data_IF_784398827188
#
_entry.id   IF_784398827188
#
_cell.length_a   1.000
_cell.length_b   1.000
_cell.length_c   1.000
_cell.angle_alpha   90.00
_cell.angle_beta   90.00
_cell.angle_gamma   90.00
#
_symmetry.space_group_name_H-M   'P 1'
#
loop_
_entity.id
_entity.type
_entity.pdbx_description
1 polymer ?
#
# COMPACT_ATOMS: atom_id res chain seq x y z
N UNK A 1 73.30 18.39 -26.06
CA UNK A 1 72.54 18.40 -24.93
C UNK A 1 71.86 16.82 -24.88
N UNK A 2 72.78 16.50 -23.66
CA UNK A 2 71.76 15.08 -23.40
C UNK A 2 70.78 14.72 -22.87
N UNK A 3 70.05 13.79 -23.92
CA UNK A 3 69.04 13.65 -23.93
C UNK A 3 68.59 12.32 -23.11
N UNK A 4 67.82 12.70 -21.46
CA UNK A 4 67.71 11.67 -20.52
C UNK A 4 66.31 10.22 -21.37
N UNK A 5 67.10 8.91 -20.65
CA UNK A 5 65.83 8.28 -20.76
C UNK A 5 64.92 8.03 -19.63
N UNK A 6 64.10 8.30 -19.26
CA UNK A 6 63.16 7.95 -17.97
C UNK A 6 62.74 6.39 -18.03
N UNK A 7 62.37 5.79 -16.64
CA UNK A 7 61.45 4.86 -16.32
C UNK A 7 60.03 4.85 -15.97
N UNK A 8 59.18 3.76 -16.18
CA UNK A 8 58.24 3.48 -15.99
C UNK A 8 57.22 2.83 -14.59
N UNK A 9 56.99 3.40 -13.65
CA UNK A 9 56.54 2.07 -12.85
C UNK A 9 54.57 1.61 -13.31
N UNK A 10 55.02 0.63 -13.47
CA UNK A 10 53.76 -0.09 -14.36
C UNK A 10 52.53 0.11 -13.84
N UNK A 11 52.72 -0.27 -11.70
CA UNK A 11 51.52 0.14 -11.03
C UNK A 11 50.64 1.18 -11.14
N UNK A 12 51.51 2.54 -11.13
CA UNK A 12 51.22 3.65 -11.35
C UNK A 12 50.45 4.19 -12.41
N UNK A 13 51.18 3.07 -13.96
CA UNK A 13 50.00 3.41 -15.08
C UNK A 13 48.95 2.59 -15.00
N UNK A 14 49.00 1.58 -14.29
CA UNK A 14 47.37 0.62 -14.06
C UNK A 14 46.62 0.84 -13.12
N UNK A 15 47.22 2.32 -12.48
CA UNK A 15 46.30 2.50 -11.15
C UNK A 15 45.62 3.81 -12.20
N UNK A 16 46.71 4.94 -12.77
CA UNK A 16 45.79 6.13 -13.79
C UNK A 16 44.77 5.47 -14.63
N UNK A 17 45.44 4.25 -15.47
CA UNK A 17 44.50 3.76 -16.25
C UNK A 17 43.01 3.61 -15.42
N UNK A 18 43.17 2.64 -14.18
CA UNK A 18 41.84 2.16 -13.57
C UNK A 18 40.99 3.72 -12.98
N UNK A 19 41.91 5.23 -12.31
CA UNK A 19 41.04 6.70 -12.59
C UNK A 19 40.32 6.61 -13.50
N UNK A 20 41.14 6.90 -15.03
CA UNK A 20 40.35 6.98 -16.06
C UNK A 20 38.77 6.22 -16.22
N UNK A 21 39.35 4.44 -16.24
CA UNK A 21 37.80 3.84 -16.45
C UNK A 21 36.92 4.59 -15.49
N UNK A 22 37.06 4.61 -14.38
CA UNK A 22 35.93 4.75 -13.31
C UNK A 22 35.74 6.13 -13.34
N UNK A 23 36.20 7.21 -13.55
CA UNK A 23 36.30 8.78 -13.79
C UNK A 23 35.02 8.37 -15.22
N UNK A 24 35.26 7.91 -16.17
CA UNK A 24 34.68 7.74 -17.84
C UNK A 24 33.12 7.38 -17.63
N UNK A 25 32.96 5.92 -16.41
CA UNK A 25 32.39 5.43 -16.29
C UNK A 25 31.29 6.41 -15.35
N UNK A 26 31.78 6.97 -14.64
CA UNK A 26 31.16 8.10 -13.31
C UNK A 26 30.50 9.02 -14.40
N UNK A 27 31.34 9.56 -15.45
CA UNK A 27 30.82 10.73 -16.21
C UNK A 27 29.59 10.21 -17.23
N UNK A 28 29.38 9.01 -17.81
CA UNK A 28 28.07 8.80 -18.47
C UNK A 28 26.91 8.09 -17.33
N UNK A 29 27.08 8.04 -16.27
CA UNK A 29 26.26 7.95 -15.44
C UNK A 29 25.38 9.58 -15.16
N UNK A 30 26.33 10.41 -14.68
CA UNK A 30 26.32 11.07 -14.22
C UNK A 30 25.69 12.13 -15.59
N UNK A 31 25.76 12.06 -16.75
CA UNK A 31 25.06 12.61 -18.29
C UNK A 31 23.83 12.42 -17.89
N UNK A 32 23.48 11.06 -17.68
CA UNK A 32 22.43 10.70 -17.42
C UNK A 32 21.06 11.61 -16.74
N UNK A 33 21.52 11.44 -15.68
CA UNK A 33 21.08 12.20 -14.12
C UNK A 33 20.90 13.62 -14.54
N UNK A 34 21.80 14.27 -15.38
CA UNK A 34 21.81 15.88 -15.34
C UNK A 34 20.98 16.12 -16.24
N UNK A 35 20.20 15.18 -17.11
CA UNK A 35 19.27 15.35 -18.16
C UNK A 35 18.01 15.35 -17.61
N UNK A 36 17.59 14.21 -16.88
CA UNK A 36 16.77 13.79 -16.25
C UNK A 36 15.96 14.72 -15.03
N UNK A 37 16.81 15.79 -14.87
CA UNK A 37 16.83 16.74 -13.66
C UNK A 37 16.54 17.89 -13.81
N UNK A 38 15.77 18.55 -12.81
CA UNK A 38 14.99 20.09 -13.34
C UNK A 38 15.64 20.86 -12.23
N UNK A 39 15.62 22.15 -12.40
CA UNK A 39 15.65 22.83 -11.31
C UNK A 39 16.95 23.04 -10.15
N UNK A 40 16.72 23.44 -9.01
CA UNK A 40 18.02 23.17 -8.06
C UNK A 40 18.60 21.69 -8.26
N UNK A 41 17.80 20.70 -8.43
CA UNK A 41 18.33 19.19 -8.52
C UNK A 41 19.53 19.27 -9.46
N UNK A 42 19.23 19.56 -10.91
CA UNK A 42 20.34 19.95 -11.67
C UNK A 42 21.15 20.53 -11.56
N UNK A 43 21.40 21.30 -11.14
CA UNK A 43 22.55 22.35 -10.95
C UNK A 43 23.03 21.73 -9.99
N UNK A 44 22.59 21.22 -8.79
CA UNK A 44 23.65 20.03 -7.91
C UNK A 44 24.34 19.18 -8.25
N UNK A 45 23.64 18.49 -9.54
CA UNK A 45 24.21 16.93 -10.42
C UNK A 45 25.02 17.96 -10.92
N UNK A 46 24.93 18.98 -11.91
CA UNK A 46 26.29 19.11 -12.72
C UNK A 46 27.33 19.81 -12.12
N UNK A 47 27.16 20.74 -10.77
CA UNK A 47 28.04 21.00 -10.12
C UNK A 47 29.05 19.94 -9.34
N UNK A 48 28.67 18.60 -8.90
CA UNK A 48 28.63 17.65 -8.43
C UNK A 48 29.73 16.73 -9.48
N UNK A 49 28.75 16.41 -10.70
CA UNK A 49 29.39 15.57 -11.76
C UNK A 49 30.67 16.14 -12.53
N UNK A 50 31.11 18.21 -12.61
CA UNK A 50 31.90 18.31 -12.95
C UNK A 50 32.97 18.43 -12.15
N UNK A 51 33.07 18.59 -10.75
CA UNK A 51 33.83 17.89 -9.83
C UNK A 51 34.64 16.59 -9.65
N UNK A 52 33.44 15.78 -9.72
CA UNK A 52 34.00 14.50 -10.17
C UNK A 52 35.11 14.15 -11.09
N UNK A 53 33.96 14.32 -12.29
CA UNK A 53 34.99 14.01 -13.65
C UNK A 53 36.05 14.77 -14.02
N UNK A 54 36.31 16.29 -13.40
CA UNK A 54 37.42 17.05 -13.66
C UNK A 54 38.47 16.50 -12.72
N UNK A 55 38.41 15.90 -11.47
CA UNK A 55 39.24 15.54 -10.69
C UNK A 55 39.90 13.99 -10.98
N UNK A 56 39.10 13.77 -11.18
CA UNK A 56 39.24 11.88 -11.94
C UNK A 56 40.05 11.84 -12.97
N UNK A 57 40.07 12.84 -14.38
CA UNK A 57 41.18 13.38 -15.50
C UNK A 57 41.86 13.91 -14.48
N UNK A 58 42.28 14.87 -14.06
CA UNK A 58 43.02 15.36 -13.53
C UNK A 58 44.16 14.32 -12.85
N UNK A 59 43.53 13.86 -12.16
CA UNK A 59 44.15 12.82 -11.13
C UNK A 59 44.56 11.55 -11.76
N UNK A 60 44.06 11.22 -12.81
CA UNK A 60 44.83 10.38 -14.17
C UNK A 60 45.92 10.85 -14.29
N UNK A 61 46.17 12.12 -14.53
CA UNK A 61 47.27 13.06 -15.51
C UNK A 61 48.18 13.11 -14.36
N UNK A 62 48.03 13.53 -13.20
CA UNK A 62 49.00 13.78 -12.32
C UNK A 62 49.43 12.53 -11.91
N UNK A 63 48.54 11.49 -11.44
CA UNK A 63 49.02 9.82 -11.20
C UNK A 63 50.22 9.88 -12.28
N UNK A 64 49.43 9.74 -13.78
CA UNK A 64 50.29 9.13 -14.82
C UNK A 64 51.51 10.07 -14.74
N UNK A 65 51.54 10.99 -14.32
CA UNK A 65 53.34 12.13 -14.55
C UNK A 65 54.14 11.51 -13.33
N UNK A 66 53.77 11.05 -11.95
CA UNK A 66 54.46 10.78 -10.84
C UNK A 66 54.83 9.10 -11.39
N UNK A 67 54.19 8.44 -12.31
CA UNK A 67 54.17 6.64 -12.95
C UNK A 67 55.91 7.09 -13.78
N UNK A 68 56.31 8.68 -14.47
CA UNK A 68 57.37 8.49 -15.01
C UNK A 68 58.67 9.13 -14.14
N UNK A 69 59.40 8.41 -14.06
CA UNK A 69 60.68 8.37 -13.12
C UNK A 69 61.68 9.32 -13.60
N UNK A 70 61.84 10.49 -13.82
CA UNK A 70 63.63 11.10 -14.13
C UNK A 70 64.86 10.51 -13.34
N UNK A 71 65.94 10.44 -13.80
CA UNK A 71 66.89 10.05 -13.09
C UNK A 71 67.46 11.15 -11.56
N UNK A 72 66.82 12.29 -11.93
CA UNK A 72 67.00 13.37 -11.14
C UNK A 72 65.90 14.03 -10.20
N UNK A 73 65.38 14.04 -9.34
CA UNK A 73 64.34 14.35 -8.34
C UNK A 73 63.85 16.01 -9.25
N UNK A 74 62.59 15.90 -9.41
CA UNK A 74 62.57 17.29 -10.33
C UNK A 74 60.97 17.71 -9.62
N UNK A 75 61.61 18.89 -8.50
CA UNK A 75 60.31 19.63 -7.52
C UNK A 75 59.08 20.67 -8.83
N UNK A 76 57.82 20.37 -8.03
CA UNK A 76 56.38 20.92 -8.43
C UNK A 76 56.18 22.54 -8.14
N UNK A 77 55.54 23.10 -8.81
CA UNK A 77 55.09 24.13 -8.46
C UNK A 77 53.84 24.02 -7.87
N UNK A 78 53.14 24.49 -6.95
CA UNK A 78 51.54 24.30 -6.51
C UNK A 78 50.46 24.75 -7.31
N UNK A 79 50.96 26.14 -7.83
CA UNK A 79 50.16 27.32 -8.41
C UNK A 79 49.37 26.32 -9.87
N UNK A 80 50.40 26.03 -10.62
CA UNK A 80 49.88 25.28 -11.99
C UNK A 80 49.36 24.09 -11.94
N UNK A 81 49.56 23.65 -10.63
CA UNK A 81 48.95 22.16 -10.25
C UNK A 81 47.71 22.69 -9.91
N UNK A 82 47.10 23.36 -9.31
CA UNK A 82 45.71 23.81 -8.85
C UNK A 82 44.77 24.43 -9.80
N UNK A 83 45.76 24.82 -10.84
CA UNK A 83 45.18 26.19 -11.98
C UNK A 83 44.97 24.63 -12.99
N UNK A 84 45.96 23.78 -13.24
CA UNK A 84 45.31 22.47 -14.13
C UNK A 84 43.81 21.68 -13.97
N UNK A 85 43.75 21.81 -12.05
CA UNK A 85 42.38 20.99 -11.92
C UNK A 85 41.18 21.86 -11.95
N UNK A 86 41.80 23.19 -12.08
CA UNK A 86 40.56 24.21 -12.12
C UNK A 86 39.73 24.09 -13.73
N UNK A 87 40.87 23.97 -14.16
CA UNK A 87 40.81 24.28 -15.77
C UNK A 87 40.23 22.66 -16.28
N UNK A 88 40.09 21.64 -15.56
CA UNK A 88 40.18 19.81 -15.67
C UNK A 88 38.13 20.42 -15.14
N UNK A 89 38.13 20.87 -14.14
CA UNK A 89 36.32 20.89 -13.38
C UNK A 89 35.67 21.64 -14.16
N UNK A 90 36.39 23.05 -15.19
CA UNK A 90 35.86 23.92 -15.81
C UNK A 90 35.10 23.45 -17.13
N UNK A 91 36.26 22.62 -17.69
CA UNK A 91 35.95 21.61 -18.95
C UNK A 91 34.82 20.80 -18.89
N UNK A 92 35.10 19.98 -17.51
CA UNK A 92 34.38 18.57 -17.51
C UNK A 92 32.34 19.39 -17.08
N UNK A 93 32.29 20.92 -16.59
CA UNK A 93 31.41 21.30 -16.50
C UNK A 93 30.62 21.95 -17.39
N UNK A 94 31.55 22.01 -18.56
CA UNK A 94 30.89 22.55 -19.71
C UNK A 94 30.14 21.45 -20.68
N UNK A 95 31.23 20.28 -21.01
CA UNK A 95 30.78 19.54 -20.93
C UNK A 95 29.48 19.07 -20.96
N UNK A 96 29.75 18.15 -19.51
CA UNK A 96 28.02 17.68 -18.73
C UNK A 96 26.88 19.16 -18.79
N UNK A 97 27.29 20.03 -18.99
CA UNK A 97 26.00 21.65 -19.20
C UNK A 97 26.07 21.31 -20.63
N UNK A 98 26.25 20.83 -21.48
CA UNK A 98 26.22 20.35 -22.93
C UNK A 98 25.07 19.15 -23.04
N UNK A 99 25.75 18.40 -22.61
CA UNK A 99 25.00 17.10 -22.78
C UNK A 99 24.02 17.05 -21.93
N UNK A 100 23.61 17.58 -20.85
CA UNK A 100 22.34 17.71 -20.03
C UNK A 100 21.27 18.20 -20.83
N UNK A 101 21.58 18.99 -22.15
CA UNK A 101 19.96 19.68 -22.57
C UNK A 101 19.24 18.52 -23.28
N UNK A 102 17.93 19.10 -23.54
CA UNK A 102 17.11 18.04 -24.44
C UNK A 102 17.61 17.61 -25.52
N UNK A 103 18.06 18.16 -25.97
CA UNK A 103 18.08 17.80 -28.20
C UNK A 103 19.59 18.31 -28.05
N UNK A 104 20.17 17.37 -28.51
CA UNK A 104 21.94 17.72 -28.77
C UNK A 104 21.67 17.84 -30.24
N UNK A 105 22.52 18.89 -30.69
CA UNK A 105 22.70 19.41 -32.44
C UNK A 105 24.07 18.80 -32.52
N UNK A 106 24.25 18.88 -33.67
CA UNK A 106 25.48 18.29 -34.16
C UNK A 106 26.66 19.62 -33.93
N UNK A 107 25.94 20.49 -33.73
CA UNK A 107 26.52 22.08 -33.22
C UNK A 107 27.20 21.98 -31.86
N UNK A 108 26.79 21.60 -31.51
CA UNK A 108 26.46 21.74 -29.56
C UNK A 108 27.28 20.28 -29.51
N UNK A 109 27.56 18.99 -30.38
CA UNK A 109 28.38 18.48 -30.26
C UNK A 109 29.94 19.06 -30.80
N UNK A 110 29.96 19.44 -31.90
CA UNK A 110 31.05 19.99 -32.02
C UNK A 110 32.03 21.15 -31.36
N UNK A 111 31.04 21.91 -30.71
CA UNK A 111 31.49 22.81 -29.93
C UNK A 111 31.47 22.30 -28.55
N UNK A 112 30.64 21.73 -28.15
CA UNK A 112 31.28 20.72 -26.58
C UNK A 112 32.21 19.88 -26.65
N UNK A 113 32.31 19.57 -27.72
CA UNK A 113 33.62 18.16 -28.47
C UNK A 113 35.30 18.81 -28.07
N UNK A 114 35.02 19.58 -28.71
CA UNK A 114 36.23 20.84 -28.83
C UNK A 114 36.57 22.04 -27.65
N UNK A 115 35.71 22.06 -27.26
CA UNK A 115 36.12 22.85 -25.58
C UNK A 115 36.40 21.69 -24.42
N UNK A 116 35.57 20.60 -24.81
CA UNK A 116 36.22 19.69 -23.81
C UNK A 116 37.51 19.20 -24.47
N UNK A 117 37.89 19.24 -25.35
CA UNK A 117 39.44 18.72 -26.20
C UNK A 117 40.18 19.82 -25.67
N UNK A 118 40.23 21.38 -25.56
CA UNK A 118 40.78 22.32 -25.37
C UNK A 118 41.34 22.18 -23.65
N UNK A 119 40.36 21.80 -22.75
CA UNK A 119 40.27 22.29 -21.63
C UNK A 119 40.81 20.42 -20.81
N UNK A 120 40.52 19.49 -22.02
CA UNK A 120 41.70 18.01 -21.16
C UNK A 120 43.42 18.82 -21.75
N UNK A 121 43.59 19.14 -23.31
CA UNK A 121 44.71 19.48 -23.23
C UNK A 121 45.61 20.74 -22.63
N UNK A 122 44.60 21.27 -22.40
CA UNK A 122 45.65 22.70 -21.49
C UNK A 122 45.79 22.13 -20.04
N UNK A 123 44.42 21.41 -19.50
CA UNK A 123 45.42 20.73 -17.95
C UNK A 123 46.23 19.75 -18.18
N UNK A 124 46.69 19.16 -19.45
CA UNK A 124 47.78 18.43 -19.40
C UNK A 124 48.71 18.56 -19.27
N UNK A 125 49.44 20.00 -20.34
CA UNK A 125 50.12 20.99 -20.89
C UNK A 125 50.60 22.23 -19.13
N UNK A 126 49.47 22.26 -18.73
CA UNK A 126 50.00 22.98 -17.59
C UNK A 126 50.02 22.53 -15.97
N UNK A 127 49.85 20.95 -16.60
CA UNK A 127 50.56 20.34 -15.77
C UNK A 127 51.70 19.94 -15.67
N UNK A 128 52.09 19.37 -17.04
CA UNK A 128 53.50 19.37 -17.36
C UNK A 128 54.21 20.60 -16.93
N UNK A 129 53.95 21.88 -17.17
CA UNK A 129 53.94 23.24 -17.15
C UNK A 129 54.46 23.32 -15.17
N UNK A 130 53.92 22.50 -14.22
CA UNK A 130 54.28 22.51 -12.96
C UNK A 130 55.77 21.83 -12.65
N UNK A 131 55.73 21.02 -13.44
CA UNK A 131 57.52 20.45 -12.96
C UNK A 131 58.68 21.54 -13.64
N UNK A 132 59.37 21.85 -12.36
CA UNK A 132 60.52 22.55 -12.54
C UNK A 132 61.76 22.01 -13.55
N UNK A 133 61.14 22.07 -14.52
CA UNK A 133 62.63 21.24 -15.71
C UNK A 133 62.51 22.34 -17.00
N UNK A 134 63.15 22.15 -17.38
CA UNK A 134 63.21 22.69 -19.33
C UNK A 134 62.22 21.06 -19.72
N UNK A 135 61.17 21.66 -20.75
CA UNK A 135 60.33 20.58 -21.47
C UNK A 135 60.44 21.44 -22.78
N UNK A 136 61.20 20.65 -23.74
CA UNK A 136 60.86 20.94 -25.07
C UNK A 136 59.92 20.06 -25.72
N UNK A 137 59.36 20.32 -27.14
CA UNK A 137 58.34 19.24 -27.20
C UNK A 137 58.68 19.27 -28.60
N UNK A 138 58.35 17.57 -29.29
CA UNK A 138 58.62 17.09 -30.47
C UNK A 138 57.15 17.57 -31.12
N UNK A 139 57.20 18.45 -32.08
CA UNK A 139 55.83 18.43 -33.04
C UNK A 139 54.92 17.86 -33.45
N UNK A 140 55.09 16.51 -33.87
CA UNK A 140 54.60 15.38 -34.32
C UNK A 140 54.09 15.09 -33.35
N UNK A 141 54.40 14.15 -32.33
CA UNK A 141 53.95 13.56 -31.19
C UNK A 141 52.97 14.99 -30.64
N UNK A 142 53.08 16.08 -29.60
CA UNK A 142 52.60 17.12 -29.70
C UNK A 142 51.00 17.30 -30.10
N UNK A 143 51.16 17.42 -31.36
CA UNK A 143 49.83 17.75 -32.04
C UNK A 143 49.10 16.68 -32.62
N UNK A 144 50.05 15.40 -31.81
CA UNK A 144 49.04 13.89 -32.03
C UNK A 144 48.58 13.65 -30.70
N UNK A 145 49.13 14.25 -30.05
CA UNK A 145 48.35 13.84 -28.37
C UNK A 145 47.24 14.96 -28.47
N UNK A 146 47.38 16.13 -29.04
CA UNK A 146 46.11 17.00 -29.16
C UNK A 146 44.51 16.50 -29.97
N UNK A 147 45.14 15.87 -31.27
CA UNK A 147 44.29 14.90 -32.07
C UNK A 147 43.61 13.85 -31.48
N UNK A 148 44.44 13.01 -30.56
CA UNK A 148 43.64 11.77 -29.70
C UNK A 148 42.99 12.51 -28.89
N UNK A 149 43.34 13.90 -28.10
CA UNK A 149 42.13 14.48 -27.08
C UNK A 149 40.78 15.41 -27.56
N UNK A 150 40.83 15.22 -29.31
CA UNK A 150 40.03 15.86 -29.87
C UNK A 150 39.20 14.51 -29.84
N UNK A 151 39.37 13.52 -30.37
CA UNK A 151 39.16 12.30 -31.11
C UNK A 151 38.23 11.64 -29.58
N UNK A 152 38.89 11.39 -28.50
CA UNK A 152 38.61 10.85 -27.09
C UNK A 152 37.35 12.02 -27.01
N UNK A 153 37.11 13.28 -26.87
CA UNK A 153 36.45 14.00 -26.47
C UNK A 153 35.33 14.34 -26.93
N UNK A 154 34.71 13.93 -28.23
CA UNK A 154 34.20 13.67 -29.44
C UNK A 154 33.20 12.40 -28.94
N UNK A 155 33.92 11.36 -28.88
CA UNK A 155 33.44 10.07 -28.09
C UNK A 155 32.85 10.13 -27.38
N UNK A 156 32.88 10.62 -26.20
CA UNK A 156 32.58 10.75 -24.90
C UNK A 156 31.30 11.65 -24.85
N UNK A 157 31.38 12.60 -25.81
CA UNK A 157 29.79 13.55 -25.34
C UNK A 157 28.91 11.97 -26.11
N UNK A 158 29.16 11.89 -27.29
CA UNK A 158 28.63 11.11 -27.93
C UNK A 158 27.76 9.92 -27.11
N UNK A 159 28.54 8.97 -26.89
CA UNK A 159 28.42 7.90 -25.32
C UNK A 159 27.73 8.59 -24.67
N UNK A 160 27.96 9.56 -24.00
CA UNK A 160 26.72 10.29 -23.14
C UNK A 160 25.92 10.98 -23.65
N UNK A 161 25.73 11.02 -24.78
CA UNK A 161 24.25 11.26 -25.27
C UNK A 161 23.48 9.61 -25.73
N UNK A 162 24.11 8.93 -26.12
CA UNK A 162 23.54 7.39 -26.51
C UNK A 162 23.18 6.66 -25.16
N UNK A 163 24.12 6.63 -23.90
CA UNK A 163 23.30 6.11 -22.88
C UNK A 163 22.43 7.09 -22.24
N UNK A 164 21.89 8.39 -22.20
CA UNK A 164 21.09 9.34 -22.04
C UNK A 164 19.48 8.86 -21.60
N UNK A 165 19.22 8.00 -22.89
CA UNK A 165 17.59 7.30 -22.83
C UNK A 165 17.41 6.05 -22.03
N UNK A 166 18.24 6.08 -20.95
CA UNK A 166 18.27 4.45 -20.36
C UNK A 166 17.24 3.78 -20.38
N UNK A 167 17.16 2.33 -20.20
CA UNK A 167 16.56 1.20 -20.30
C UNK A 167 16.94 0.16 -20.78
N UNK A 168 18.00 -0.30 -21.42
CA UNK A 168 18.01 -1.28 -22.03
C UNK A 168 18.69 -2.42 -21.17
N UNK A 169 18.43 -3.76 -21.52
CA UNK A 169 18.73 -4.67 -20.64
C UNK A 169 20.76 -4.22 -20.84
N UNK A 170 21.69 -4.69 -19.97
CA UNK A 170 22.82 -4.43 -20.48
C UNK A 170 23.31 -3.37 -20.33
N UNK A 171 22.46 -2.33 -20.26
CA UNK A 171 23.39 -0.67 -20.33
C UNK A 171 24.65 -0.65 -19.21
N UNK A 172 24.98 -1.41 -17.99
CA UNK A 172 26.09 -1.46 -17.33
C UNK A 172 26.84 -1.78 -17.57
N UNK A 173 27.02 -2.84 -18.55
CA UNK A 173 28.13 -3.75 -19.82
C UNK A 173 27.87 -2.56 -20.47
N UNK A 174 27.45 -2.13 -20.93
CA UNK A 174 27.58 -1.29 -21.96
C UNK A 174 28.78 -0.15 -21.67
N UNK A 175 27.84 0.67 -20.42
CA UNK A 175 28.97 1.54 -20.10
C UNK A 175 30.33 0.97 -18.97
N UNK A 176 30.20 -0.16 -19.16
CA UNK A 176 31.53 -0.66 -18.63
C UNK A 176 32.55 -0.37 -19.80
N UNK A 177 32.23 -1.25 -21.04
CA UNK A 177 33.27 -1.43 -21.76
C UNK A 177 33.46 0.02 -22.20
N UNK A 178 32.45 0.74 -22.62
CA UNK A 178 32.66 1.81 -22.91
C UNK A 178 33.98 3.16 -22.39
N UNK A 179 33.58 3.00 -20.60
CA UNK A 179 34.74 3.62 -19.75
C UNK A 179 36.06 2.65 -19.91
N UNK A 180 35.88 1.09 -20.31
CA UNK A 180 37.19 1.01 -20.47
C UNK A 180 37.98 1.31 -21.66
N UNK A 181 37.10 1.83 -22.80
CA UNK A 181 37.49 2.13 -24.23
C UNK A 181 38.55 4.17 -23.99
N UNK A 182 37.45 4.54 -23.43
CA UNK A 182 37.21 5.81 -22.82
C UNK A 182 39.02 6.15 -22.24
N UNK A 183 38.84 5.25 -20.91
CA UNK A 183 40.08 4.98 -19.83
C UNK A 183 41.30 5.17 -20.92
N UNK A 184 41.40 3.67 -21.95
CA UNK A 184 42.76 3.68 -22.74
C UNK A 184 43.10 4.84 -23.53
N UNK A 185 41.92 5.76 -23.71
CA UNK A 185 42.18 6.95 -25.23
C UNK A 185 42.40 7.95 -24.39
N UNK A 186 42.18 8.46 -22.78
CA UNK A 186 42.84 9.42 -22.30
C UNK A 186 43.75 8.79 -21.60
N UNK A 187 44.54 8.03 -21.88
CA UNK A 187 45.61 7.59 -20.78
C UNK A 187 47.00 7.48 -21.96
N UNK A 188 46.11 7.01 -23.43
CA UNK A 188 46.47 7.29 -24.56
C UNK A 188 47.49 8.47 -24.96
N UNK A 189 46.60 9.38 -24.64
CA UNK A 189 46.65 10.84 -25.05
C UNK A 189 47.68 11.53 -23.99
N UNK A 190 47.45 11.21 -22.77
CA UNK A 190 48.68 11.52 -21.47
C UNK A 190 50.07 10.76 -22.49
N UNK A 191 50.23 9.42 -22.52
CA UNK A 191 51.15 8.38 -22.74
C UNK A 191 51.61 9.50 -24.01
N UNK A 192 50.61 9.95 -25.30
CA UNK A 192 51.73 10.63 -25.96
C UNK A 192 51.84 11.76 -25.78
N UNK A 193 51.51 12.63 -25.42
CA UNK A 193 52.22 13.85 -24.62
C UNK A 193 53.17 13.99 -23.69
N UNK A 194 53.37 12.88 -23.07
CA UNK A 194 55.02 12.82 -22.68
C UNK A 194 55.99 12.09 -23.36
N UNK A 195 55.46 10.93 -24.38
CA UNK A 195 56.10 10.95 -25.27
C UNK A 195 57.02 11.85 -26.68
N UNK A 196 56.06 13.16 -26.05
CA UNK A 196 56.44 14.59 -27.22
C UNK A 196 57.23 15.26 -26.15
N UNK A 197 57.58 14.83 -24.60
CA UNK A 197 58.33 16.22 -24.06
C UNK A 197 60.10 15.75 -24.31
N UNK A 198 60.46 16.26 -24.20
CA UNK A 198 62.03 16.20 -24.51
C UNK A 198 62.62 17.58 -22.91
N UNK A 199 62.81 16.46 -21.57
CA UNK A 199 63.48 16.93 -20.60
C UNK A 199 64.85 17.57 -20.93
N UNK A 200 65.10 18.67 -20.93
CA UNK A 200 66.81 19.47 -20.48
C UNK A 200 67.11 19.70 -18.78
N UNK A 201 68.43 18.64 -18.52
CA UNK A 201 68.65 19.03 -17.22
C UNK A 201 69.37 20.64 -17.23
N UNK A 202 69.20 21.02 -16.46
CA UNK A 202 69.98 22.81 -16.18
C UNK A 202 70.06 22.96 -15.00
N UNK A 203 71.57 23.26 -14.81
CA UNK A 203 72.23 23.45 -13.87
C UNK A 203 71.78 24.86 -12.88
N UNK A 204 70.57 23.84 -12.13
CA UNK A 204 70.37 24.65 -11.31
C UNK A 204 70.68 24.94 -9.90
N UNK A 205 71.10 25.86 -9.67
CA UNK A 205 71.84 26.09 -8.55
C UNK A 205 70.49 26.34 -7.32
N UNK A 206 70.59 25.49 -6.04
CA UNK A 206 69.48 25.14 -5.32
C UNK A 206 68.87 26.79 -4.53
N UNK A 207 67.58 27.19 -5.51
CA UNK A 207 66.89 28.37 -4.57
C UNK A 207 65.99 27.49 -4.63
N UNK A 208 65.37 26.84 -3.06
CA UNK A 208 64.10 25.97 -2.84
C UNK A 208 63.01 26.49 -2.57
N UNK A 209 62.23 26.77 -3.50
CA UNK A 209 61.04 27.36 -3.20
C UNK A 209 59.69 26.09 -4.15
N UNK A 210 60.03 24.82 -4.01
CA UNK A 210 59.63 23.68 -4.80
C UNK A 210 59.57 22.76 -3.11
N UNK A 211 57.90 22.05 -3.00
CA UNK A 211 57.91 21.22 -2.05
C UNK A 211 58.27 19.62 -2.85
N UNK A 212 59.60 19.22 -1.74
CA UNK A 212 60.02 17.74 -2.20
C UNK A 212 59.18 17.01 -1.37
N UNK A 213 58.13 17.12 -2.11
CA UNK A 213 57.34 15.27 -1.54
C UNK A 213 57.40 14.23 -1.68
N UNK A 214 57.84 13.11 -1.27
CA UNK A 214 58.12 11.66 -1.72
C UNK A 214 56.66 11.40 -2.56
N UNK A 215 57.19 11.17 -3.86
CA UNK A 215 56.47 11.68 -4.85
C UNK A 215 55.43 9.70 -5.17
N UNK A 216 56.13 9.12 -4.35
CA UNK A 216 55.39 7.59 -4.30
C UNK A 216 53.80 7.80 -3.24
N UNK A 217 54.30 8.48 -1.70
CA UNK A 217 53.56 8.65 -1.58
C UNK A 217 52.06 9.31 -1.70
N UNK A 218 52.84 10.92 -2.98
CA UNK A 218 51.86 11.50 -2.93
C UNK A 218 51.06 10.96 -4.27
N UNK A 219 51.33 10.00 -4.50
CA UNK A 219 50.70 8.97 -6.59
C UNK A 219 49.81 8.22 -5.54
N UNK A 220 49.92 7.41 -4.31
CA UNK A 220 48.96 6.65 -3.30
C UNK A 220 48.27 7.55 -2.96
N UNK A 221 48.52 8.33 -2.36
CA UNK A 221 47.12 9.22 -1.93
C UNK A 221 46.11 9.66 -2.65
N UNK A 222 46.72 10.63 -3.71
CA UNK A 222 45.85 11.21 -4.87
C UNK A 222 44.81 9.97 -5.35
N UNK A 223 45.47 9.06 -5.84
CA UNK A 223 45.25 7.83 -6.09
C UNK A 223 43.64 7.12 -5.57
N UNK A 224 43.76 6.88 -4.12
CA UNK A 224 43.42 6.36 -3.23
C UNK A 224 41.72 7.44 -3.06
N UNK A 225 42.53 8.60 -2.68
CA UNK A 225 41.66 9.98 -2.86
C UNK A 225 40.59 9.63 -3.46
N UNK A 226 41.09 9.97 -4.81
CA UNK A 226 40.15 10.11 -6.29
C UNK A 226 39.52 8.85 -6.28
N UNK A 227 39.91 7.55 -6.19
CA UNK A 227 38.57 6.46 -6.31
C UNK A 227 37.86 6.06 -5.20
N UNK A 228 38.30 6.59 -4.08
CA UNK A 228 37.56 6.73 -3.22
C UNK A 228 36.21 8.27 -2.88
N UNK A 229 36.66 9.53 -3.76
CA UNK A 229 35.65 10.08 -4.11
C UNK A 229 34.55 9.38 -5.31
N UNK A 230 34.93 9.54 -6.05
CA UNK A 230 34.36 8.73 -7.42
C UNK A 230 33.78 7.53 -6.96
N UNK A 231 33.95 6.46 -5.72
CA UNK A 231 33.22 5.63 -5.63
C UNK A 231 32.20 6.31 -4.29
N UNK A 232 31.96 6.93 -3.66
CA UNK A 232 31.37 8.05 -2.92
C UNK A 232 30.41 8.22 -4.14
N UNK A 233 31.01 9.15 -5.46
CA UNK A 233 29.58 9.25 -6.15
C UNK A 233 28.92 8.30 -6.71
N UNK A 234 29.51 7.49 -7.08
CA UNK A 234 28.98 6.21 -7.72
C UNK A 234 27.89 5.58 -6.50
N UNK A 235 27.99 5.34 -5.29
CA UNK A 235 27.54 5.04 -4.15
C UNK A 235 26.00 6.36 -3.97
N UNK A 236 26.22 7.61 -4.10
CA UNK A 236 25.38 8.75 -4.50
C UNK A 236 24.71 8.36 -5.21
N UNK A 237 25.05 8.12 -6.35
CA UNK A 237 24.06 7.83 -7.96
C UNK A 237 23.58 6.95 -7.55
N UNK A 238 23.74 5.48 -7.01
CA UNK A 238 23.18 4.35 -6.66
C UNK A 238 21.64 4.95 -5.50
N UNK A 239 22.28 5.12 -4.46
CA UNK A 239 20.78 5.67 -3.56
C UNK A 239 19.68 6.71 -3.99
N UNK A 240 20.03 7.35 -5.40
CA UNK A 240 19.03 8.21 -5.41
C UNK A 240 18.67 7.95 -6.56
N UNK A 241 18.94 7.18 -7.66
CA UNK A 241 18.40 5.82 -8.40
C UNK A 241 17.05 4.97 -7.23
N UNK A 242 17.87 4.60 -5.88
CA UNK A 242 16.48 3.35 -5.53
C UNK A 242 15.43 4.61 -4.55
N UNK A 243 15.95 6.20 -4.22
CA UNK A 243 15.23 6.69 -3.66
C UNK A 243 13.83 7.52 -4.55
N UNK A 244 14.38 7.67 -5.80
CA UNK A 244 13.35 7.69 -7.31
C UNK A 244 12.54 6.59 -7.66
N UNK A 245 12.82 5.15 -7.26
CA UNK A 245 11.84 4.21 -7.75
C UNK A 245 11.09 4.08 -6.14
N UNK A 246 11.55 3.86 -5.26
CA UNK A 246 10.45 4.18 -4.25
C UNK A 246 9.59 5.35 -4.19
N UNK A 247 9.87 6.20 -4.49
CA UNK A 247 8.96 7.77 -4.42
C UNK A 247 8.30 7.31 -5.56
N UNK A 248 8.10 7.20 -6.55
CA UNK A 248 7.05 6.26 -7.42
C UNK A 248 6.31 5.61 -7.61
N UNK A 249 6.65 4.73 -6.24
CA UNK A 249 5.74 2.90 -5.84
C UNK A 249 4.55 3.92 -4.61
N UNK A 250 5.30 4.85 -3.73
CA UNK A 250 4.57 5.33 -2.72
C UNK A 250 3.64 6.33 -3.32
N UNK A 251 3.99 7.02 -4.38
CA UNK A 251 2.87 7.86 -5.42
C UNK A 251 1.66 7.19 -5.81
N UNK A 252 2.00 5.79 -6.22
CA UNK A 252 1.25 4.80 -6.79
C UNK A 252 0.42 4.44 -5.53
N UNK A 253 0.66 3.49 -4.97
CA UNK A 253 0.31 3.39 -3.70
C UNK A 253 -0.91 4.26 -2.64
N UNK A 254 -0.39 5.43 -2.87
CA UNK A 254 -1.24 6.57 -2.03
C UNK A 254 -2.07 6.94 -2.78
N UNK A 255 -2.51 7.05 -3.87
CA UNK A 255 -2.95 7.22 -4.97
C UNK A 255 -4.57 5.85 -5.34
N UNK A 256 -3.46 4.68 -4.83
CA UNK A 256 -4.78 3.67 -4.99
C UNK A 256 -5.41 3.72 -3.72
N UNK A 257 -4.92 3.61 -2.61
CA UNK A 257 -5.59 3.96 -1.28
C UNK A 257 -6.60 5.22 -1.08
N UNK A 258 -6.40 6.29 -1.86
CA UNK A 258 -6.86 7.25 -2.07
C UNK A 258 -8.39 6.99 -2.41
N UNK A 259 -8.55 6.38 -3.70
CA UNK A 259 -9.32 5.93 -4.66
C UNK A 259 -10.74 4.54 -4.11
N UNK A 260 -9.51 3.97 -3.11
CA UNK A 260 -10.22 2.91 -3.18
C UNK A 260 -11.04 3.29 -1.03
N UNK A 261 -10.97 4.57 -0.93
CA UNK A 261 -11.36 4.82 0.09
C UNK A 261 -12.30 5.99 -0.35
N UNK A 262 -12.41 6.20 -1.62
CA UNK A 262 -13.57 7.19 -2.29
C UNK A 262 -14.74 6.04 -2.32
N UNK A 263 -14.33 5.04 -2.54
CA UNK A 263 -15.08 3.66 -3.25
C UNK A 263 -16.07 3.97 -2.06
N UNK A 264 -15.04 3.13 -0.86
CA UNK A 264 -15.74 2.48 0.52
C UNK A 264 -16.52 3.75 1.04
N UNK A 265 -16.38 4.91 0.68
CA UNK A 265 -17.76 5.98 1.25
C UNK A 265 -18.93 5.98 0.82
N UNK A 266 -18.38 5.58 -0.89
CA UNK A 266 -19.89 5.75 -1.43
C UNK A 266 -20.84 4.93 -1.15
N UNK A 267 -19.90 3.06 -0.94
CA UNK A 267 -20.54 2.40 -0.23
C UNK A 267 -20.80 2.56 0.71
N UNK A 268 -20.50 2.75 1.89
CA UNK A 268 -21.16 3.06 3.28
C UNK A 268 -22.40 4.20 3.33
N UNK A 269 -22.18 5.17 2.62
CA UNK A 269 -23.06 6.38 2.31
C UNK A 269 -24.49 5.56 1.94
N UNK A 270 -24.01 5.02 0.58
CA UNK A 270 -24.90 3.76 0.18
C UNK A 270 -26.11 3.01 0.94
N UNK A 271 -24.77 2.36 1.87
CA UNK A 271 -25.72 1.01 2.79
C UNK A 271 -26.56 1.51 3.69
N UNK A 272 -26.22 3.13 4.15
CA UNK A 272 -26.78 4.02 5.47
C UNK A 272 -27.90 4.19 4.82
N UNK A 273 -28.29 4.71 3.39
CA UNK A 273 -29.62 5.04 3.08
C UNK A 273 -30.37 3.46 2.85
N UNK A 274 -29.90 2.28 1.74
CA UNK A 274 -30.67 1.31 1.88
C UNK A 274 -31.22 0.90 3.45
N UNK A 275 -29.98 0.69 4.80
CA UNK A 275 -30.97 0.19 5.88
C UNK A 275 -31.96 1.29 6.37
N UNK A 276 -31.95 2.59 6.07
CA UNK A 276 -32.99 3.76 6.50
C UNK A 276 -34.22 3.61 6.21
N UNK A 277 -33.94 3.36 4.26
CA UNK A 277 -35.50 2.57 3.81
C UNK A 277 -35.75 1.42 3.84
N UNK A 278 -34.81 0.12 4.48
CA UNK A 278 -35.43 -1.08 5.20
C UNK A 278 -36.13 -0.72 6.09
N UNK A 279 -35.31 0.05 7.10
CA UNK A 279 -35.90 -0.22 8.11
C UNK A 279 -36.99 0.66 8.96
N UNK A 280 -37.76 2.29 7.83
CA UNK A 280 -39.28 2.55 7.69
C UNK A 280 -39.96 1.50 6.87
N UNK A 281 -39.28 0.67 5.88
CA UNK A 281 -40.35 0.12 5.20
C UNK A 281 -41.14 -1.59 5.88
N UNK A 282 -39.68 -1.99 7.27
CA UNK A 282 -39.95 -2.77 8.01
C UNK A 282 -41.13 -2.10 9.64
N UNK A 283 -40.87 -1.13 10.21
CA UNK A 283 -41.52 -0.22 11.19
C UNK A 283 -43.15 -0.27 10.21
N UNK A 284 -43.55 0.36 9.34
CA UNK A 284 -44.68 0.65 8.18
C UNK A 284 -45.35 -1.07 8.80
N UNK A 285 -44.67 -2.18 8.18
CA UNK A 285 -45.25 -3.31 7.72
C UNK A 285 -45.26 -4.12 9.20
N UNK A 286 -44.42 -3.39 10.13
CA UNK A 286 -44.72 -4.21 11.80
C UNK A 286 -45.83 -3.22 11.76
N UNK A 287 -46.43 -2.23 12.60
CA UNK A 287 -47.71 -1.33 12.45
C UNK A 287 -49.22 -1.80 11.75
N UNK A 288 -48.68 -1.92 10.52
CA UNK A 288 -50.00 -2.52 9.71
C UNK A 288 -50.40 -4.21 10.22
N UNK A 289 -49.44 -5.06 10.81
CA UNK A 289 -49.78 -6.15 11.26
C UNK A 289 -50.46 -6.16 12.94
N UNK A 290 -49.59 -5.05 13.55
CA UNK A 290 -50.46 -4.93 14.69
C UNK A 290 -51.64 -3.85 14.99
N UNK A 291 -52.00 -3.26 13.81
CA UNK A 291 -53.43 -2.89 13.56
C UNK A 291 -54.29 -3.90 13.03
N UNK A 292 -53.99 -4.54 11.92
CA UNK A 292 -54.64 -5.78 12.00
C UNK A 292 -54.94 -6.67 12.65
N UNK A 293 -54.05 -7.09 14.03
CA UNK A 293 -53.99 -7.99 14.64
C UNK A 293 -55.04 -7.27 15.81
N UNK A 294 -55.00 -6.25 16.12
CA UNK A 294 -56.10 -5.07 16.87
C UNK A 294 -57.51 -5.60 16.51
N UNK A 295 -57.81 -5.07 15.44
CA UNK A 295 -59.05 -4.95 14.67
C UNK A 295 -60.01 -6.81 14.70
N UNK A 296 -58.70 -7.95 14.26
CA UNK A 296 -58.80 -9.33 14.40
C UNK A 296 -59.53 -9.49 16.10
N UNK A 297 -58.85 -8.91 16.96
CA UNK A 297 -59.22 -9.08 18.67
C UNK A 297 -60.54 -8.42 19.00
N UNK A 298 -60.69 -7.00 17.95
CA UNK A 298 -61.91 -6.42 18.64
C UNK A 298 -62.88 -7.39 18.25
N UNK A 299 -62.71 -7.24 16.63
CA UNK A 299 -63.99 -8.07 16.21
C UNK A 299 -64.18 -9.57 16.80
N UNK A 300 -63.61 -10.35 17.12
CA UNK A 300 -64.03 -11.48 17.99
C UNK A 300 -64.45 -11.49 19.21
N UNK A 301 -64.29 -10.48 20.13
CA UNK A 301 -64.54 -9.77 20.98
C UNK A 301 -66.53 -9.70 21.67
N UNK A 302 -66.34 -8.66 19.93
CA UNK A 302 -67.73 -7.83 20.00
C UNK A 302 -68.60 -9.24 19.42
N UNK A 303 -67.99 -10.28 18.28
CA UNK A 303 -68.86 -10.52 17.61
C UNK A 303 -69.09 -11.89 18.77
N UNK A 304 -68.35 -12.67 19.59
CA UNK A 304 -69.38 -13.85 20.79
C UNK A 304 -70.22 -12.99 21.28
N UNK A 305 -69.89 -11.69 22.60
CA UNK A 305 -70.95 -10.77 23.09
C UNK A 305 -72.51 -10.88 22.08
N UNK A 306 -72.36 -10.46 21.37
CA UNK A 306 -73.34 -10.32 20.00
C UNK A 306 -74.10 -12.01 19.56
N UNK A 307 -73.52 -12.94 19.68
CA UNK A 307 -73.68 -14.69 19.84
C UNK A 307 -74.22 -14.85 21.11
N UNK A 308 -73.65 -14.66 22.05
CA UNK A 308 -74.21 -14.90 23.42
C UNK A 308 -75.58 -14.93 24.06
N UNK A 309 -75.70 -13.63 23.62
CA UNK A 309 -76.45 -13.58 24.02
C UNK A 309 -78.18 -13.77 23.16
N UNK A 310 -78.31 -13.91 22.20
CA UNK A 310 -79.34 -15.19 22.04
C UNK A 310 -79.51 -16.68 21.72
N UNK A 311 -77.91 -16.83 22.09
CA UNK A 311 -78.52 -18.50 22.63
C UNK A 311 -78.10 -18.40 23.81
N UNK A 312 -78.21 -17.89 24.56
CA UNK A 312 -78.94 -18.24 25.82
C UNK A 312 -79.87 -17.67 26.29
N UNK A 313 -80.40 -16.90 25.24
CA UNK A 313 -82.38 -17.15 25.48
C UNK A 313 -82.56 -18.24 24.83
N UNK A 314 -81.84 -18.97 23.73
CA UNK A 314 -82.89 -20.40 23.01
C UNK A 314 -82.09 -21.21 24.26
N UNK A 315 -81.25 -21.21 25.11
CA UNK A 315 -80.96 -22.48 25.75
C UNK A 315 -82.35 -22.16 27.13
N UNK A 316 -82.12 -20.79 27.55
CA UNK A 316 -83.43 -20.68 28.74
C UNK A 316 -84.92 -21.28 27.85
N UNK A 317 -84.96 -20.40 27.18
CA UNK A 317 -86.60 -20.70 26.29
C UNK A 317 -86.81 -22.58 25.94
N UNK A 318 -85.67 -23.23 25.85
CA UNK A 318 -85.67 -24.82 25.70
C UNK A 318 -85.83 -25.38 27.15
N UNK A 319 -85.02 -24.74 27.87
CA UNK A 319 -85.19 -25.43 29.08
C UNK A 319 -86.36 -24.95 29.91
N UNK A 320 -87.49 -24.19 29.96
CA UNK A 320 -88.24 -23.44 30.31
C UNK A 320 -89.60 -24.30 29.51
N UNK A 321 -89.52 -24.73 28.17
CA UNK A 321 -90.52 -25.35 27.28
C UNK A 321 -90.09 -27.05 27.80
N UNK A 322 -89.06 -27.39 27.73
CA UNK A 322 -89.01 -28.71 28.56
C UNK A 322 -89.65 -29.29 29.53
N UNK A 323 -89.08 -28.36 30.92
CA UNK A 323 -89.99 -28.30 32.03
C UNK A 323 -91.33 -28.50 32.04
N UNK A 324 -91.81 -27.42 30.79
CA UNK A 324 -93.15 -27.47 31.09
C UNK A 324 -94.08 -28.85 30.34
N UNK A 325 -93.65 -29.20 29.07
CA UNK A 325 -93.58 -30.43 28.46
C UNK A 325 -93.51 -31.68 29.24
N UNK A 326 -92.53 -31.54 30.37
CA UNK A 326 -92.30 -32.67 31.26
C UNK A 326 -93.84 -32.93 32.07
N UNK A 327 -94.20 -31.06 32.83
CA UNK A 327 -95.48 -31.21 33.58
C UNK A 327 -96.69 -31.99 33.24
N UNK A 328 -96.81 -31.43 31.38
CA UNK A 328 -98.26 -31.72 31.17
C UNK A 328 -98.13 -33.26 30.01
N UNK A 329 -97.01 -34.08 30.52
CA UNK A 329 -96.77 -35.26 29.65
C UNK A 329 -97.08 -35.38 28.29
N UNK A 330 -95.88 -34.68 27.54
CA UNK A 330 -95.57 -34.81 26.23
C UNK A 330 -94.19 -35.21 26.11
N UNK A 331 -93.52 -36.43 26.25
CA UNK A 331 -92.33 -36.58 25.95
C UNK A 331 -91.54 -36.64 24.66
N UNK A 332 -92.47 -36.49 23.56
CA UNK A 332 -91.38 -36.41 22.36
C UNK A 332 -91.29 -34.63 22.73
N UNK A 333 -91.83 -33.88 22.65
CA UNK A 333 -91.25 -32.50 23.38
C UNK A 333 -90.17 -32.08 23.94
N UNK A 334 -90.34 -33.21 25.17
CA UNK A 334 -89.05 -33.14 25.74
C UNK A 334 -88.08 -33.27 25.17
N UNK A 335 -87.99 -34.40 24.38
CA UNK A 335 -86.59 -35.00 23.53
C UNK A 335 -86.35 -34.04 22.26
N UNK A 336 -87.05 -33.42 21.80
CA UNK A 336 -86.86 -32.19 20.63
C UNK A 336 -86.08 -30.97 21.69
N UNK A 337 -86.89 -30.52 22.41
CA UNK A 337 -86.50 -29.34 23.44
C UNK A 337 -85.30 -29.63 23.97
N UNK A 338 -84.79 -30.97 24.47
CA UNK A 338 -83.70 -31.79 24.67
C UNK A 338 -82.33 -31.46 23.65
N UNK A 339 -82.81 -31.62 22.62
CA UNK A 339 -81.79 -31.74 21.58
C UNK A 339 -81.30 -29.86 20.70
N UNK A 340 -82.46 -29.44 20.81
CA UNK A 340 -82.07 -27.82 20.82
C UNK A 340 -81.08 -27.29 22.00
N UNK A 341 -81.40 -28.04 23.26
CA UNK A 341 -80.79 -27.24 24.47
C UNK A 341 -79.24 -28.01 24.52
N UNK A 342 -79.38 -29.19 23.96
CA UNK A 342 -78.08 -29.74 23.69
C UNK A 342 -76.96 -29.08 22.45
N UNK A 343 -77.84 -28.43 21.75
CA UNK A 343 -77.01 -27.72 20.31
C UNK A 343 -76.54 -26.58 20.89
N UNK A 344 -77.62 -26.07 21.55
CA UNK A 344 -77.17 -24.55 21.99
C UNK A 344 -75.85 -24.56 22.73
N UNK A 345 -75.93 -25.64 23.55
CA UNK A 345 -74.56 -25.78 25.03
C UNK A 345 -73.75 -26.17 24.01
N UNK A 346 -73.50 -26.68 22.92
CA UNK A 346 -72.43 -27.41 21.97
C UNK A 346 -71.90 -25.96 21.40
N UNK A 347 -72.90 -25.03 20.63
CA UNK A 347 -72.09 -23.60 20.26
C UNK A 347 -72.05 -22.93 21.16
N UNK A 348 -72.46 -22.87 22.04
CA UNK A 348 -71.94 -21.74 23.22
C UNK A 348 -70.67 -22.08 23.82
N UNK A 349 -70.44 -23.04 23.77
CA UNK A 349 -68.95 -23.75 24.22
C UNK A 349 -67.72 -23.09 23.14
N UNK A 350 -68.09 -24.14 21.74
CA UNK A 350 -67.11 -23.11 20.72
C UNK A 350 -67.21 -21.98 20.30
N UNK A 351 -68.05 -21.10 20.59
CA UNK A 351 -67.61 -19.95 20.45
C UNK A 351 -66.88 -19.20 22.15
N UNK A 352 -66.72 -19.48 23.16
CA UNK A 352 -66.12 -19.41 24.35
C UNK A 352 -64.73 -19.89 24.22
N UNK A 353 -64.42 -21.07 23.06
CA UNK A 353 -63.17 -21.94 22.73
C UNK A 353 -62.40 -20.95 21.95
N UNK A 354 -63.32 -20.51 20.74
CA UNK A 354 -62.54 -19.82 19.78
C UNK A 354 -61.99 -18.25 20.28
N UNK A 355 -62.84 -17.64 21.01
CA UNK A 355 -62.69 -16.80 22.41
C UNK A 355 -61.09 -16.20 23.46
N UNK A 356 -61.54 -17.60 24.04
CA UNK A 356 -60.36 -17.85 25.09
C UNK A 356 -59.04 -18.13 24.02
N UNK A 357 -58.75 -19.15 22.88
CA UNK A 357 -57.75 -19.08 22.34
C UNK A 357 -57.17 -17.44 21.55
N UNK A 358 -58.57 -16.45 21.02
CA UNK A 358 -58.01 -15.11 20.82
C UNK A 358 -57.41 -14.44 21.91
N UNK A 359 -58.42 -14.55 23.44
CA UNK A 359 -57.43 -13.95 24.39
C UNK A 359 -55.75 -14.23 24.40
N UNK A 360 -55.91 -15.61 24.16
CA UNK A 360 -54.04 -16.09 24.42
C UNK A 360 -53.06 -15.59 23.53
N UNK A 361 -53.92 -15.57 21.97
CA UNK A 361 -53.13 -14.90 21.28
C UNK A 361 -52.96 -13.89 21.12
N UNK A 362 -53.50 -12.99 22.16
CA UNK A 362 -53.70 -11.36 22.05
C UNK A 362 -52.86 -10.72 23.40
N UNK A 363 -52.47 -11.64 23.95
CA UNK A 363 -51.75 -11.89 25.53
C UNK A 363 -52.78 -11.18 26.51
N UNK A 364 -53.89 -11.25 26.24
CA UNK A 364 -55.01 -10.81 27.21
C UNK A 364 -55.83 -11.28 28.13
N UNK A 365 -54.98 -12.96 28.10
CA UNK A 365 -55.29 -13.77 29.02
C UNK A 365 -54.72 -13.67 30.44
N UNK A 366 -55.88 -12.98 31.33
CA UNK A 366 -54.97 -12.58 32.93
C UNK A 366 -55.30 -14.40 33.13
N UNK A 367 -54.17 -14.78 34.40
CA UNK A 367 -54.63 -15.50 35.48
C UNK A 367 -54.73 -14.69 36.40
N UNK A 368 -55.91 -15.72 37.48
CA UNK A 368 -56.35 -15.37 39.04
C UNK A 368 -55.33 -16.53 39.42
N UNK A 369 -54.45 -16.25 40.12
CA UNK A 369 -53.47 -17.26 40.90
C UNK A 369 -53.64 -17.41 42.13
N UNK A 370 -55.06 -18.15 42.72
CA UNK A 370 -54.90 -18.18 44.17
C UNK A 370 -54.88 -19.74 44.94
N UNK A 371 -54.40 -19.77 46.13
CA UNK A 371 -54.31 -20.76 47.38
C UNK A 371 -55.55 -22.05 46.93
N UNK A 372 -55.46 -22.92 46.44
CA UNK A 372 -56.67 -24.55 45.94
C UNK A 372 -55.96 -25.18 46.79
N UNK A 373 -56.92 -26.40 47.46
CA UNK A 373 -56.76 -27.71 47.90
C UNK A 373 -57.29 -28.49 46.61
N UNK A 374 -56.21 -29.67 46.36
CA UNK A 374 -56.64 -30.44 44.85
C UNK A 374 -57.40 -31.17 45.29
N UNK A 375 -57.98 -31.43 46.60
CA UNK A 375 -59.04 -32.14 46.94
C UNK A 375 -60.20 -31.89 46.86
N UNK A 376 -60.39 -30.65 46.83
CA UNK A 376 -61.87 -29.87 46.75
C UNK A 376 -61.96 -30.13 44.81
N UNK A 377 -60.64 -29.43 44.01
CA UNK A 377 -60.63 -29.44 42.62
C UNK A 377 -61.43 -30.71 42.06
N UNK A 378 -60.48 -31.97 42.18
CA UNK A 378 -60.41 -33.11 41.91
C UNK A 378 -62.33 -34.06 42.42
N UNK A 379 -62.37 -33.53 43.41
CA UNK A 379 -63.75 -33.72 44.24
C UNK A 379 -64.93 -33.22 43.22
N UNK A 380 -65.02 -31.78 42.40
CA UNK A 380 -65.48 -31.24 41.77
C UNK A 380 -65.60 -31.62 40.15
N UNK A 381 -64.46 -31.88 39.86
CA UNK A 381 -64.13 -32.48 38.62
C UNK A 381 -64.50 -33.65 38.34
N UNK A 382 -64.39 -35.15 39.53
CA UNK A 382 -64.87 -36.05 39.49
C UNK A 382 -66.25 -36.20 39.29
N UNK A 383 -67.45 -35.47 39.68
CA UNK A 383 -68.71 -35.30 40.02
C UNK A 383 -69.09 -34.49 38.77
N UNK A 384 -68.80 -33.43 38.33
CA UNK A 384 -68.80 -32.82 36.52
C UNK A 384 -68.77 -34.25 35.86
N UNK A 385 -67.70 -34.92 35.62
CA UNK A 385 -67.20 -35.94 34.30
C UNK A 385 -67.83 -37.44 34.78
N UNK A 386 -68.81 -37.54 35.92
CA UNK A 386 -68.72 -39.45 35.99
C UNK A 386 -70.05 -39.08 35.11
N UNK A 387 -70.92 -38.49 34.73
CA UNK A 387 -72.29 -38.96 33.93
C UNK A 387 -71.81 -39.09 32.24
N UNK A 388 -70.61 -38.61 31.91
CA UNK A 388 -70.44 -39.00 30.49
C UNK A 388 -68.99 -40.29 30.47
N UNK A 389 -68.44 -40.49 31.99
CA UNK A 389 -67.49 -41.74 32.10
C UNK A 389 -68.59 -42.67 32.08
N UNK A 390 -70.09 -42.51 32.82
CA UNK A 390 -70.81 -43.82 32.80
C UNK A 390 -71.60 -44.17 31.31
N UNK A 391 -72.17 -43.34 31.22
CA UNK A 391 -72.15 -42.95 29.54
C UNK A 391 -71.68 -43.75 28.39
N UNK A 392 -70.40 -43.66 28.75
CA UNK A 392 -68.79 -44.06 27.64
C UNK A 392 -68.83 -45.46 28.07
N UNK A 393 -68.98 -45.94 29.54
CA UNK A 393 -68.97 -47.21 29.89
C UNK A 393 -67.15 -47.41 30.44
N UNK A 394 -66.36 -45.92 30.66
CA UNK A 394 -64.71 -45.57 31.13
C UNK A 394 -65.04 -45.65 32.83
N UNK A 395 -63.50 -46.16 32.84
CA UNK A 395 -63.62 -46.22 34.55
C UNK A 395 -62.22 -44.83 34.64
N UNK A 396 -62.36 -44.19 35.62
CA UNK A 396 -61.81 -43.53 35.73
C UNK A 396 -60.72 -43.68 37.04
N UNK A 397 -59.48 -43.53 37.35
CA UNK A 397 -58.95 -44.02 38.30
C UNK A 397 -57.94 -42.60 38.90
N UNK A 398 -57.90 -42.35 39.96
CA UNK A 398 -56.84 -41.15 40.47
C UNK A 398 -56.01 -41.74 41.45
N UNK A 399 -55.10 -41.71 41.02
CA UNK A 399 -53.69 -42.37 41.81
C UNK A 399 -52.37 -41.08 42.21
N UNK A 400 -52.51 -41.40 43.45
CA UNK A 400 -51.52 -40.27 44.22
C UNK A 400 -51.90 -39.78 45.95
N UNK A 401 -50.70 -39.28 46.20
CA UNK A 401 -51.26 -38.86 47.44
C UNK A 401 -51.85 -37.31 47.55
N UNK A 402 -52.94 -36.95 47.38
CA UNK A 402 -53.33 -35.65 47.38
C UNK A 402 -54.15 -35.44 48.51
N UNK A 403 -54.17 -35.92 49.57
CA UNK A 403 -54.94 -35.93 50.67
C UNK A 403 -54.05 -34.79 51.51
N UNK A 404 -52.98 -33.99 51.15
CA UNK A 404 -52.30 -32.90 52.12
C UNK A 404 -51.55 -31.72 51.08
N UNK A 405 -52.27 -31.59 49.65
CA UNK A 405 -51.49 -30.32 48.40
C UNK A 405 -52.20 -29.48 48.09
N UNK A 406 -51.73 -28.49 49.18
CA UNK A 406 -52.16 -27.16 48.66
C UNK A 406 -51.60 -26.04 47.43
N UNK A 407 -52.15 -26.48 46.29
CA UNK A 407 -51.58 -25.64 44.91
C UNK A 407 -51.73 -24.34 45.14
N UNK A 408 -51.03 -23.14 44.14
CA UNK A 408 -51.15 -22.51 43.78
C UNK A 408 -51.48 -22.21 42.33
N UNK A 409 -53.02 -21.47 41.65
CA UNK A 409 -52.82 -22.01 40.53
C UNK A 409 -54.36 -21.02 40.47
N UNK A 410 -54.44 -20.93 39.02
CA UNK A 410 -56.14 -20.31 38.49
C UNK A 410 -56.78 -22.06 38.65
N UNK A 411 -57.48 -21.77 39.75
CA UNK A 411 -58.46 -22.94 39.42
C UNK A 411 -59.56 -23.09 38.34
N UNK A 412 -60.20 -22.12 38.00
CA UNK A 412 -60.97 -21.50 37.04
C UNK A 412 -60.52 -22.59 35.80
N UNK A 413 -59.28 -22.04 35.10
CA UNK A 413 -58.58 -22.60 34.16
C UNK A 413 -58.07 -24.09 34.02
N UNK A 414 -57.39 -24.19 35.46
CA UNK A 414 -57.02 -25.48 35.50
C UNK A 414 -58.29 -26.55 35.64
N UNK A 415 -59.47 -26.11 36.29
CA UNK A 415 -60.76 -27.05 36.25
C UNK A 415 -60.95 -27.42 34.59
N UNK A 416 -60.98 -26.34 34.00
CA UNK A 416 -61.40 -26.09 32.34
C UNK A 416 -60.36 -26.96 31.84
N UNK A 417 -58.69 -26.77 31.83
CA UNK A 417 -57.92 -27.66 31.22
C UNK A 417 -58.17 -29.32 31.63
N UNK A 418 -57.98 -29.82 32.88
CA UNK A 418 -58.88 -31.13 32.95
C UNK A 418 -60.05 -31.50 32.92
N UNK A 419 -61.34 -31.19 32.78
CA UNK A 419 -62.51 -31.01 31.93
C UNK A 419 -62.47 -31.52 30.57
N UNK A 420 -61.43 -30.60 29.79
CA UNK A 420 -61.64 -30.75 27.90
C UNK A 420 -60.31 -32.22 28.12
N UNK A 421 -59.19 -32.02 28.91
CA UNK A 421 -58.61 -33.92 28.40
C UNK A 421 -59.26 -34.85 28.79
N UNK A 422 -60.15 -34.76 29.71
CA UNK A 422 -60.98 -36.16 30.52
C UNK A 422 -62.28 -36.04 29.50
N UNK A 423 -63.09 -35.19 28.60
CA UNK A 423 -64.03 -35.12 28.01
C UNK A 423 -63.57 -35.75 26.65
N UNK A 424 -62.77 -35.46 26.25
CA UNK A 424 -61.66 -35.77 24.55
C UNK A 424 -61.39 -37.50 24.99
#
# INVERSE_FOLDING_TARGET
MEHIHGSHDGLLIFLSYLIAVVASYTALDLAGRVSMSEGKSRWLWLVFGAASMGLGIWSMHFVGMLAFSLPVPVPYELRPILLSMLVAMVASFIALSVVGRNQLTTRQLLVGGSLLAIGISAMHYIGMSAMLINISYDPFFFALSILIAFVASFVALWLSFYFRKGGERGEVWKKLGSGLIMGAAIVGMHMTGMMAANFHLQDMSISSSGMVLNQTFLAYFISGGTLFTLGLSLFGIFISKRFFVKDSEIKHKTNEIYLMNQELRQLNDHLEDLVAERTAQLEKAHDEAIQANRIKSQFLANMSHELRTPLNAIIGYSEMLAEEAEEIGQPTFVEDLGRINKSGKHLLALINDILDISKIESGKMEMYIEPCRLEDLLEDITTTIQPLILSNGNQLEISGDLTKGTILTDVTKLRQVLINLLSN
#
